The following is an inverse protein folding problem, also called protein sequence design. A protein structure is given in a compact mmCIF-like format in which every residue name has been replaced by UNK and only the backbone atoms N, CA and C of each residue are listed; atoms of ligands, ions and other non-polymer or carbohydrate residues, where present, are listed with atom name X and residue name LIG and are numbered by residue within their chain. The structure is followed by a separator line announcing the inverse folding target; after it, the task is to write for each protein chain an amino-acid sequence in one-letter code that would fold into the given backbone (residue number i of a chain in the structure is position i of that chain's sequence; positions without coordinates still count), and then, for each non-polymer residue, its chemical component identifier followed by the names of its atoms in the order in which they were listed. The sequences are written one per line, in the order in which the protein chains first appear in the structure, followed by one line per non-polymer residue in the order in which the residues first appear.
data_IF_008297054764
#
_entry.id   IF_008297054764
#
_cell.length_a   1.000
_cell.length_b   1.000
_cell.length_c   1.000
_cell.angle_alpha   90.00
_cell.angle_beta   90.00
_cell.angle_gamma   90.00
#
_symmetry.space_group_name_H-M   'P 1'
#
loop_
_entity.id
_entity.type
_entity.pdbx_description
1 polymer ?
#
# COMPACT_ATOMS: atom_id res chain seq x y z
N UNK A 1 -11.65 -25.15 -1.73
CA UNK A 1 -11.64 -23.39 -1.19
C UNK A 1 -10.38 -22.92 -2.32
N UNK A 2 -10.74 -21.61 -2.73
CA UNK A 2 -10.10 -21.29 -3.70
C UNK A 2 -8.55 -20.97 -3.18
N UNK A 3 -7.75 -21.64 -4.05
CA UNK A 3 -6.06 -21.72 -4.51
C UNK A 3 -5.24 -20.68 -5.26
N UNK A 4 -4.22 -19.94 -4.46
CA UNK A 4 -3.69 -19.03 -5.72
C UNK A 4 -3.16 -20.35 -6.59
N UNK A 5 -3.61 -20.13 -7.61
CA UNK A 5 -2.80 -20.79 -8.98
C UNK A 5 -2.35 -19.66 -9.62
N UNK A 6 -1.81 -20.10 -11.05
CA UNK A 6 -0.56 -19.79 -11.89
C UNK A 6 -1.05 -18.48 -12.04
N UNK A 7 -2.37 -18.28 -12.77
CA UNK A 7 -2.89 -17.30 -13.04
C UNK A 7 -3.22 -15.98 -12.38
N UNK A 8 -3.38 -16.28 -11.12
CA UNK A 8 -3.90 -15.15 -10.00
C UNK A 8 -2.17 -15.16 -9.85
N UNK A 9 -1.02 -16.00 -9.72
CA UNK A 9 0.04 -15.22 -9.28
C UNK A 9 0.58 -14.42 -10.73
N UNK A 10 0.67 -14.96 -12.00
CA UNK A 10 0.60 -13.79 -13.08
C UNK A 10 0.13 -12.44 -13.20
N UNK A 11 -1.43 -12.61 -12.08
CA UNK A 11 -2.08 -11.02 -12.29
C UNK A 11 -1.49 -10.39 -11.36
N UNK A 12 -0.89 -10.87 -10.45
CA UNK A 12 -0.54 -10.38 -8.97
C UNK A 12 1.04 -9.94 -9.79
N UNK A 13 1.62 -10.56 -10.22
CA UNK A 13 2.41 -9.98 -10.63
C UNK A 13 2.28 -8.54 -11.88
N UNK A 14 1.59 -9.01 -12.77
CA UNK A 14 1.23 -7.53 -13.29
C UNK A 14 1.03 -6.61 -12.51
N UNK A 15 -0.13 -6.85 -11.67
CA UNK A 15 -0.47 -5.54 -11.28
C UNK A 15 0.90 -4.91 -9.98
N UNK A 16 2.05 -5.91 -9.47
CA UNK A 16 3.02 -5.48 -8.63
C UNK A 16 4.19 -5.03 -9.74
N UNK A 17 3.96 -5.07 -11.28
CA UNK A 17 5.11 -4.78 -12.02
C UNK A 17 4.52 -2.82 -12.49
N UNK A 18 3.07 -3.05 -12.61
CA UNK A 18 2.49 -1.87 -13.27
C UNK A 18 2.46 -0.55 -12.05
N UNK A 19 2.44 -1.18 -10.46
CA UNK A 19 2.10 -0.34 -9.26
C UNK A 19 3.83 -0.03 -9.26
N UNK A 20 4.59 -1.11 -9.35
CA UNK A 20 6.01 -0.83 -8.88
C UNK A 20 6.81 0.44 -9.95
N UNK A 21 6.26 0.75 -11.30
CA UNK A 21 6.64 1.66 -11.32
C UNK A 21 6.57 2.76 -11.15
N UNK A 22 5.21 2.86 -10.59
CA UNK A 22 4.21 4.26 -9.89
C UNK A 22 5.30 4.49 -8.85
N UNK A 23 6.03 3.37 -8.15
CA UNK A 23 6.64 3.42 -6.72
C UNK A 23 7.89 4.17 -6.79
N UNK A 24 8.42 3.92 -8.02
CA UNK A 24 10.29 4.83 -8.42
C UNK A 24 9.76 6.36 -8.56
N UNK A 25 8.08 6.83 -9.67
CA UNK A 25 8.14 8.20 -9.23
C UNK A 25 7.67 8.76 -7.98
N UNK A 26 7.08 8.11 -7.53
CA UNK A 26 6.71 8.02 -5.76
C UNK A 26 7.86 8.22 -5.00
N UNK A 27 8.95 7.26 -5.08
CA UNK A 27 9.92 7.69 -4.21
C UNK A 27 11.04 8.90 -4.48
N UNK A 28 11.11 9.17 -5.61
CA UNK A 28 11.59 10.76 -6.27
C UNK A 28 10.56 11.77 -5.70
N UNK A 29 9.27 11.43 -5.60
CA UNK A 29 8.45 12.24 -5.17
C UNK A 29 8.91 13.01 -3.60
N UNK A 30 9.19 11.97 -3.23
CA UNK A 30 9.32 11.34 -1.69
C UNK A 30 10.49 12.67 -0.32
N UNK A 31 11.43 12.39 -1.68
CA UNK A 31 13.51 13.02 -1.69
C UNK A 31 12.50 14.53 -1.78
N UNK A 32 11.61 15.11 -2.59
CA UNK A 32 11.39 16.58 -2.85
C UNK A 32 9.78 17.11 -1.74
N UNK A 33 8.91 16.24 -1.31
CA UNK A 33 8.82 16.62 0.18
C UNK A 33 9.18 16.46 1.21
N UNK A 34 10.12 15.37 1.70
CA UNK A 34 10.91 15.79 2.63
C UNK A 34 11.45 16.56 2.64
N UNK A 35 12.23 17.10 1.80
CA UNK A 35 12.89 18.42 1.86
C UNK A 35 11.92 19.62 2.10
N UNK A 36 11.16 19.87 1.31
CA UNK A 36 10.59 21.44 0.83
C UNK A 36 9.05 21.01 2.51
N UNK A 37 8.06 19.94 2.37
CA UNK A 37 7.35 19.88 3.48
C UNK A 37 7.29 18.87 4.01
N UNK A 38 8.27 18.46 4.79
CA UNK A 38 8.08 17.47 5.73
C UNK A 38 7.17 16.54 6.00
N UNK A 39 5.59 17.62 6.70
CA UNK A 39 4.55 17.34 6.73
C UNK A 39 3.52 16.85 5.68
N UNK A 40 3.94 17.13 4.54
CA UNK A 40 3.13 16.66 3.56
C UNK A 40 3.33 14.88 3.38
N UNK A 41 4.45 14.33 3.80
CA UNK A 41 5.02 13.23 3.49
C UNK A 41 3.93 11.85 3.54
N UNK A 42 2.94 12.01 4.44
CA UNK A 42 1.90 11.29 5.06
C UNK A 42 1.32 11.15 3.77
N UNK A 43 1.42 11.80 3.13
CA UNK A 43 0.16 11.85 1.69
C UNK A 43 0.56 11.32 0.65
N UNK A 44 1.92 10.84 0.62
CA UNK A 44 2.26 10.16 -0.47
C UNK A 44 1.87 8.93 -0.05
N UNK A 45 2.26 7.88 1.11
CA UNK A 45 1.94 6.56 1.78
C UNK A 45 0.80 6.11 1.27
N UNK A 46 -0.33 6.47 0.73
CA UNK A 46 -1.50 5.75 0.79
C UNK A 46 -1.17 4.94 -0.57
N UNK A 47 0.14 5.30 -1.94
CA UNK A 47 0.09 4.95 -2.95
C UNK A 47 0.54 3.58 -2.51
N UNK A 48 1.44 3.32 -2.10
CA UNK A 48 2.32 2.02 -1.27
C UNK A 48 1.23 0.57 -1.13
N UNK A 49 -0.13 0.99 -0.22
CA UNK A 49 -1.05 0.12 -0.60
C UNK A 49 -2.27 -0.19 -1.57
N UNK A 50 -1.62 0.52 -2.57
CA UNK A 50 -2.29 0.26 -3.90
C UNK A 50 -2.19 -0.62 -4.29
N UNK A 51 -0.97 -1.59 -4.47
CA UNK A 51 -1.16 -2.92 -5.27
C UNK A 51 -1.91 -4.12 -4.54
N UNK A 52 -1.44 -3.69 -2.99
CA UNK A 52 -2.24 -4.68 -2.61
C UNK A 52 -4.10 -4.77 -2.09
N UNK A 53 -4.39 -3.31 -2.52
CA UNK A 53 -5.87 -2.97 -2.38
C UNK A 53 -6.54 -3.52 -3.72
N UNK A 54 -5.69 -3.41 -4.64
CA UNK A 54 -6.15 -4.06 -6.11
C UNK A 54 -6.47 -5.39 -6.09
N UNK A 55 -5.51 -5.86 -5.55
CA UNK A 55 -4.87 -7.48 -5.46
C UNK A 55 -6.49 -8.36 -4.88
N UNK A 56 -6.33 -7.73 -3.03
CA UNK A 56 -7.40 -8.20 -2.86
C UNK A 56 -8.81 -7.63 -3.20
N UNK A 57 -8.77 -6.65 -3.57
CA UNK A 57 -10.38 -6.07 -4.16
C UNK A 57 -10.84 -7.34 -5.27
N UNK A 58 -9.89 -7.60 -5.74
CA UNK A 58 -9.95 -8.48 -7.35
C UNK A 58 -9.73 -10.08 -7.12
N UNK A 59 -9.47 -10.37 -6.11
CA UNK A 59 -9.18 -11.71 -5.95
C UNK A 59 -10.33 -11.90 -4.06
N UNK A 60 -9.98 -11.37 -3.59
CA UNK A 60 -10.59 -11.85 -2.09
C UNK A 60 -9.52 -13.12 -1.76
N UNK A 61 -8.86 -13.40 -1.77
CA UNK A 61 -8.27 -14.37 -1.67
C UNK A 61 -6.55 -14.27 -0.50
N UNK A 62 -6.07 -14.90 0.27
CA UNK A 62 -5.06 -14.82 1.34
C UNK A 62 -4.45 -14.67 0.68
N UNK A 63 -3.26 -13.52 1.05
CA UNK A 63 -1.83 -12.95 0.82
C UNK A 63 -1.71 -12.51 -0.54
N UNK A 64 -3.25 -12.92 -0.92
CA UNK A 64 -2.84 -11.52 -2.73
C UNK A 64 -1.90 -10.06 -2.58
N UNK A 65 -2.70 -9.57 -1.45
CA UNK A 65 -1.84 -8.45 -0.87
C UNK A 65 -0.37 -8.35 -0.79
N UNK A 66 -0.25 -9.00 0.20
CA UNK A 66 1.23 -9.48 0.56
C UNK A 66 2.36 -9.68 -1.02
N UNK A 67 1.78 -10.81 -1.44
CA UNK A 67 2.29 -11.27 -2.82
C UNK A 67 2.75 -9.89 -3.81
N UNK A 68 1.64 -9.41 -4.12
CA UNK A 68 1.63 -7.97 -5.06
C UNK A 68 2.33 -7.19 -4.69
N UNK A 69 2.71 -6.84 -3.60
CA UNK A 69 3.42 -5.36 -3.09
C UNK A 69 4.94 -6.27 -2.82
N UNK A 70 5.18 -7.14 -2.92
CA UNK A 70 6.58 -8.12 -2.54
C UNK A 70 7.11 -7.57 -4.00
N UNK A 71 6.29 -8.10 -4.72
CA UNK A 71 6.27 -8.24 -6.30
C UNK A 71 6.87 -6.74 -6.92
N UNK A 72 5.69 -5.61 -6.60
CA UNK A 72 5.79 -4.57 -6.48
C UNK A 72 7.43 -3.46 -6.30
N UNK A 73 7.87 -3.91 -4.85
CA UNK A 73 9.02 -4.24 -4.35
C UNK A 73 10.73 -4.62 -4.84
N UNK A 74 10.34 -5.59 -5.36
CA UNK A 74 11.26 -6.10 -6.11
C UNK A 74 11.89 -5.13 -7.27
N UNK A 75 10.81 -4.89 -7.67
CA UNK A 75 10.96 -3.89 -9.01
C UNK A 75 11.36 -2.29 -8.60
N UNK A 76 11.04 -2.25 -7.59
CA UNK A 76 11.12 -0.88 -6.62
C UNK A 76 12.57 -0.44 -6.52
N UNK A 77 12.77 -1.70 -5.85
CA UNK A 77 14.68 -2.10 -5.46
C UNK A 77 15.35 -2.01 -5.84
N UNK A 78 15.73 -2.63 -7.46
CA UNK A 78 16.16 -2.56 -8.01
C UNK A 78 16.35 -1.22 -8.87
N UNK A 79 15.44 -0.31 -8.70
CA UNK A 79 15.60 1.04 -9.56
C UNK A 79 16.58 2.15 -9.05
N UNK A 80 17.56 2.32 -10.33
CA UNK A 80 18.81 3.35 -9.92
C UNK A 80 17.99 5.06 -9.64
N UNK A 81 16.11 4.99 -9.43
CA UNK A 81 15.87 5.99 -9.18
C UNK A 81 15.60 5.58 -7.41
N UNK A 82 15.18 5.14 -7.23
CA UNK A 82 15.09 4.75 -5.44
C UNK A 82 16.33 4.73 -4.56
N UNK A 83 16.47 6.17 -3.81
CA UNK A 83 16.93 6.24 -2.92
C UNK A 83 17.61 5.41 -1.86
N UNK A 84 16.73 4.35 -1.56
CA UNK A 84 16.79 3.10 -0.36
C UNK A 84 17.24 1.93 -0.50
N UNK A 85 17.15 2.07 -2.12
CA UNK A 85 17.55 0.82 -2.68
C UNK A 85 17.24 -0.69 -2.00
N UNK A 86 17.49 -1.53 -1.60
CA UNK A 86 16.91 -2.35 -0.80
C UNK A 86 16.23 -2.17 0.42
N UNK A 87 16.63 -1.46 1.02
CA UNK A 87 15.95 -0.86 2.04
C UNK A 87 13.99 -0.19 1.70
N UNK A 88 13.87 0.21 1.07
CA UNK A 88 12.90 0.24 0.39
C UNK A 88 11.69 -0.99 0.51
N UNK A 89 12.54 -2.56 0.27
CA UNK A 89 12.05 -3.88 0.02
C UNK A 89 11.16 -4.17 1.70
N UNK A 90 11.91 -3.77 2.60
CA UNK A 90 11.82 -4.29 3.63
C UNK A 90 10.27 -3.62 4.04
N UNK A 91 10.35 -2.03 3.99
CA UNK A 91 9.38 -1.33 4.21
C UNK A 91 8.01 -1.71 3.31
N UNK A 92 8.33 -2.12 2.24
CA UNK A 92 6.99 -2.56 1.07
C UNK A 92 6.82 -3.90 1.55
N UNK A 93 7.61 -4.84 2.22
CA UNK A 93 6.91 -6.23 2.87
C UNK A 93 6.26 -5.76 4.01
N UNK A 94 7.04 -4.68 5.31
CA UNK A 94 5.83 -4.76 5.90
C UNK A 94 4.38 -3.91 6.17
N UNK A 95 4.28 -2.92 4.54
CA UNK A 95 3.45 -2.64 4.15
C UNK A 95 2.42 -3.69 3.67
N UNK A 96 2.93 -4.72 3.15
CA UNK A 96 2.01 -5.86 2.56
C UNK A 96 1.43 -6.69 3.73
N UNK A 97 2.51 -6.88 4.67
CA UNK A 97 1.93 -7.72 6.69
C UNK A 97 0.51 -6.82 6.67
N UNK A 98 0.75 -5.38 7.27
CA UNK A 98 -0.21 -4.44 7.67
C UNK A 98 -1.19 -4.56 7.10
N UNK A 99 -1.13 -5.11 5.79
CA UNK A 99 -2.19 -4.63 4.88
C UNK A 99 -3.61 -6.05 4.96
N UNK A 100 -2.30 -6.98 4.80
CA UNK A 100 -3.22 -8.40 5.43
C UNK A 100 -3.51 -8.62 6.39
N UNK A 101 -3.37 -8.00 7.81
CA UNK A 101 -3.27 -8.49 8.95
C UNK A 101 -4.62 -8.17 9.14
N UNK A 102 -5.40 -6.92 8.63
CA UNK A 102 -7.10 -7.14 9.26
C UNK A 102 -7.67 -8.32 8.69
N UNK A 103 -7.41 -8.81 7.60
CA UNK A 103 -8.59 -10.27 7.34
C UNK A 103 -7.47 -11.36 7.81
N UNK A 104 -6.01 -11.60 8.27
CA UNK A 104 -5.81 -12.83 8.68
C UNK A 104 -6.59 -12.78 10.07
N UNK A 105 -6.83 -11.77 10.67
CA UNK A 105 -7.40 -11.61 12.26
C UNK A 105 -8.82 -11.98 12.26
N UNK A 106 -9.44 -11.85 11.26
CA UNK A 106 -10.73 -12.63 10.82
C UNK A 106 -10.44 -13.61 10.16
N UNK A 107 -9.65 -14.36 9.95
CA UNK A 107 -9.36 -15.93 9.75
C UNK A 107 -9.71 -15.98 7.72
N UNK A 108 -9.54 -14.74 7.38
CA UNK A 108 -10.23 -14.71 6.31
C UNK A 108 -11.44 -15.01 5.78
N UNK A 109 -11.75 -14.67 7.19
CA UNK A 109 -13.43 -15.48 6.53
C UNK A 109 -14.34 -13.80 6.32
N UNK A 110 -14.07 -12.56 6.67
CA UNK A 110 -14.50 -11.29 5.94
C UNK A 110 -13.78 -10.49 5.19
N UNK A 111 -13.64 -10.95 3.79
CA UNK A 111 -13.21 -10.08 2.85
C UNK A 111 -14.08 -9.20 1.97
N UNK A 112 -14.45 -8.39 2.76
CA UNK A 112 -15.54 -7.31 2.23
C UNK A 112 -15.06 -5.48 2.28
N UNK A 113 -15.62 -5.13 1.20
CA UNK A 113 -14.94 -3.64 1.32
C UNK A 113 -14.67 -2.72 2.63
N UNK A 114 -15.85 -3.19 3.93
CA UNK A 114 -15.74 -2.71 4.81
C UNK A 114 -14.82 -3.11 5.31
N UNK A 115 -14.55 -4.89 5.59
CA UNK A 115 -13.06 -5.12 6.26
C UNK A 115 -11.88 -4.78 6.06
N UNK A 116 -11.91 -4.30 4.57
CA UNK A 116 -10.91 -2.92 4.20
C UNK A 116 -10.61 -1.80 4.53
N UNK A 117 -11.99 -1.03 4.40
CA UNK A 117 -11.65 0.22 5.22
C UNK A 117 -11.21 0.28 6.68
N UNK A 118 -11.94 -0.62 7.46
CA UNK A 118 -11.35 -0.92 8.85
C UNK A 118 -9.75 -1.41 8.87
N UNK A 119 -9.21 -2.26 7.87
CA UNK A 119 -7.78 -2.31 7.37
C UNK A 119 -7.46 -1.54 7.35
N UNK A 120 -7.40 -0.02 6.41
CA UNK A 120 -6.72 0.81 6.10
C UNK A 120 -6.76 1.74 7.10
N UNK A 121 -7.72 2.03 7.62
CA UNK A 121 -7.77 2.81 9.03
C UNK A 121 -6.85 2.48 10.16
N UNK A 122 -6.82 0.99 10.21
CA UNK A 122 -5.57 0.71 11.25
C UNK A 122 -4.23 0.82 10.80
N UNK A 123 -4.10 0.16 9.72
CA UNK A 123 -3.17 0.39 9.01
C UNK A 123 -2.44 1.68 8.99
N UNK A 124 -3.21 2.34 8.83
CA UNK A 124 -3.07 4.12 8.32
C UNK A 124 -2.54 4.84 9.43
N UNK A 125 -3.53 4.10 10.73
CA UNK A 125 -2.88 5.13 12.04
C UNK A 125 -1.52 4.22 12.68
N UNK A 126 -1.45 2.99 12.50
CA UNK A 126 0.00 2.59 12.71
C UNK A 126 1.09 3.03 12.09
N UNK A 127 0.97 3.69 11.06
CA UNK A 127 2.15 3.86 9.87
C UNK A 127 1.83 5.72 10.51
N UNK A 128 0.72 5.92 10.64
CA UNK A 128 1.10 7.31 11.00
C UNK A 128 1.65 7.92 12.24
N UNK A 129 1.51 7.27 13.22
CA UNK A 129 2.04 7.14 14.56
C UNK A 129 3.66 6.96 14.44
N UNK A 130 3.62 6.10 13.77
CA UNK A 130 5.31 5.84 13.38
C UNK A 130 6.00 6.83 12.80
N UNK A 131 5.26 7.52 11.72
CA UNK A 131 6.01 8.48 11.38
C UNK A 131 5.63 9.80 11.76
N UNK A 132 4.77 9.76 12.66
CA UNK A 132 4.82 11.04 13.57
C UNK A 132 6.07 10.55 14.77
N UNK A 133 6.87 9.33 15.17
CA UNK A 133 7.59 9.22 16.41
C UNK A 133 9.00 9.21 15.53
N UNK A 134 9.12 8.73 14.02
CA UNK A 134 10.29 9.25 13.02
C UNK A 134 10.50 10.98 12.89
N UNK A 135 9.70 11.62 12.52
CA UNK A 135 9.47 12.75 12.26
C UNK A 135 9.56 14.58 13.35
N UNK A 136 9.42 13.59 14.66
CA UNK A 136 9.18 14.38 15.83
C UNK A 136 10.07 15.62 16.09
N UNK A 137 9.80 16.63 15.88
CA UNK A 137 10.71 17.91 16.12
C UNK A 137 11.39 17.86 14.72
N UNK A 138 11.31 17.20 13.76
CA UNK A 138 12.23 17.89 12.17
C UNK A 138 10.85 18.58 11.69
N UNK A 139 9.63 18.65 11.73
CA UNK A 139 8.40 19.35 11.05
C UNK A 139 8.87 21.10 11.84
N UNK A 140 9.29 21.11 13.21
CA UNK A 140 9.08 22.17 13.87
C UNK A 140 8.16 22.54 14.73
N UNK A 141 6.77 21.71 14.48
CA UNK A 141 5.18 22.52 15.09
C UNK A 141 5.34 20.48 15.57
N UNK A 142 4.35 19.73 16.58
CA UNK A 142 3.40 19.55 16.79
C UNK A 142 2.25 19.59 16.08
N UNK A 143 1.72 19.94 15.51
CA UNK A 143 0.30 20.76 14.83
C UNK A 143 0.56 20.16 13.55
N UNK A 144 2.01 20.20 12.83
CA UNK A 144 2.86 19.54 11.56
C UNK A 144 2.69 18.02 12.00
N UNK A 145 3.45 17.59 12.80
CA UNK A 145 3.66 15.92 13.05
C UNK A 145 1.79 15.53 13.26
N UNK A 146 0.98 16.39 13.83
CA UNK A 146 -0.30 15.44 13.78
C UNK A 146 -0.96 15.56 12.52
N UNK A 147 -0.73 16.84 11.32
CA UNK A 147 -1.26 16.98 10.19
C UNK A 147 -0.90 15.54 9.12
N UNK A 148 0.51 15.49 9.35
CA UNK A 148 1.48 14.46 9.07
C UNK A 148 0.57 13.44 9.26
N UNK A 149 0.70 12.80 9.89
CA UNK A 149 -0.06 11.41 10.63
C UNK A 149 -1.63 11.06 10.05
N UNK A 150 -2.35 12.85 10.59
CA UNK A 150 -3.79 12.35 9.48
C UNK A 150 -3.80 12.06 7.99
N UNK A 151 -2.27 12.63 7.52
CA UNK A 151 -2.33 13.19 5.96
C UNK A 151 -2.39 11.11 5.93
N UNK A 152 -1.17 10.51 6.55
CA UNK A 152 -0.97 9.10 6.56
C UNK A 152 -2.43 8.42 6.26
N UNK A 153 -3.25 8.47 7.40
CA UNK A 153 -4.52 7.68 7.24
C UNK A 153 -5.71 7.98 6.42
N UNK A 154 -5.87 9.23 5.80
CA UNK A 154 -6.68 9.77 4.68
C UNK A 154 -5.73 9.23 3.55
N UNK A 155 -4.68 9.07 2.94
CA UNK A 155 -4.28 8.96 2.15
C UNK A 155 -3.89 7.01 1.93
N UNK A 156 -3.59 6.37 3.11
CA UNK A 156 -3.94 5.02 2.33
C UNK A 156 -5.31 4.50 2.54
N UNK A 157 -6.33 5.10 3.52
CA UNK A 157 -7.78 5.18 2.95
C UNK A 157 -8.18 5.18 1.59
N UNK A 158 -7.74 6.00 1.14
CA UNK A 158 -7.99 7.14 -0.34
C UNK A 158 -7.64 5.90 -1.28
N UNK A 159 -6.38 5.65 -1.38
CA UNK A 159 -5.48 4.87 -2.20
C UNK A 159 -6.23 3.40 -2.26
N UNK A 160 -6.39 2.56 -0.67
CA UNK A 160 -7.03 1.92 -0.81
C UNK A 160 -8.45 1.36 -1.42
N UNK A 161 -9.24 3.07 -1.14
CA UNK A 161 -10.80 2.79 -1.73
C UNK A 161 -10.54 2.45 -3.06
N UNK A 162 -8.96 3.58 -3.94
CA UNK A 162 -8.85 3.34 -4.97
C UNK A 162 -8.68 2.15 -5.78
N UNK A 163 -7.95 1.26 -4.81
CA UNK A 163 -7.32 0.14 -5.32
C UNK A 163 -8.95 -0.66 -5.71
N UNK A 164 -10.40 -0.57 -5.22
CA UNK A 164 -11.44 -1.29 -4.75
C UNK A 164 -12.18 -0.84 -6.23
N UNK A 165 -12.11 0.11 -6.09
CA UNK A 165 -12.66 1.01 -7.76
C UNK A 165 -11.76 0.47 -8.38
N UNK A 166 -10.43 0.13 -8.94
CA UNK A 166 -9.68 -0.62 -9.99
C UNK A 166 -10.48 -1.87 -9.62
N UNK A 167 -10.43 -2.96 -8.88
CA UNK A 167 -10.78 -4.23 -8.78
C UNK A 167 -12.08 -4.47 -9.84
N UNK A 168 -13.14 -3.45 -9.68
CA UNK A 168 -14.47 -3.34 -9.80
C UNK A 168 -14.34 -3.04 -11.38
N UNK A 169 -13.60 -2.41 -11.53
CA UNK A 169 -13.16 -2.10 -13.10
C UNK A 169 -12.64 -3.34 -13.61
N UNK A 170 -11.77 -4.09 -13.58
CA UNK A 170 -10.83 -5.46 -13.92
C UNK A 170 -12.02 -6.33 -14.21
N UNK A 171 -12.93 -6.14 -12.82
CA UNK A 171 -13.88 -7.48 -13.04
C UNK A 171 -15.16 -7.44 -14.05
N UNK A 172 -15.18 -5.89 -14.47
CA UNK A 172 -15.99 -5.84 -15.44
C UNK A 172 -15.44 -5.83 -16.84
N UNK A 173 -13.99 -6.25 -17.16
CA UNK A 173 -13.10 -6.01 -17.52
C UNK A 173 -12.78 -7.60 -17.86
N UNK A 174 -13.91 -8.18 -17.26
CA UNK A 174 -13.12 -9.84 -17.11
C UNK A 174 -12.22 -10.62 -16.28
N UNK A 175 -11.39 -9.32 -15.57
CA UNK A 175 -10.39 -10.13 -14.74
C UNK A 175 -10.83 -10.72 -13.89
N UNK A 176 -10.28 -11.52 -13.37
CA UNK A 176 -10.88 -12.94 -12.09
C UNK A 176 -11.75 -13.61 -11.89
N UNK A 177 -12.53 -13.53 -13.28
CA UNK A 177 -13.55 -14.54 -14.01
C UNK A 177 -12.73 -15.95 -14.18
N UNK A 178 -13.16 -16.88 -13.00
CA UNK A 178 -12.35 -18.39 -13.10
C UNK A 178 -14.00 -20.04 -13.72
#
# INVERSE_FOLDING_TARGET
MPRLNTRILLSCAAIGVVTGLLFMVTGGLHIIVITIAPWAYGALIGMYFLPGAIAQGTYRLPLVGLITIVLAGLLTAISPIQSLGWAVFAYLVMIGVLQELPWAVTGYRRRTRTGAVIGSLVSGALLGLLFALVFQGKTGSVWLDVAQAALTVVSVLLFTLLGWVIAKALHRAGVGRA
#
